data_IF_542976377655
#
_entry.id   IF_542976377655
#
_cell.length_a   1.000
_cell.length_b   1.000
_cell.length_c   1.000
_cell.angle_alpha   90.00
_cell.angle_beta   90.00
_cell.angle_gamma   90.00
#
_symmetry.space_group_name_H-M   'P 1'
#
loop_
_entity.id
_entity.type
_entity.pdbx_description
1 polymer ?
#
# COMPACT_ATOMS: atom_id res chain seq x y z
N UNK A 1 -16.86 39.22 30.52
CA UNK A 1 -17.64 38.99 31.29
C UNK A 1 -18.90 39.37 30.98
N UNK A 2 -19.80 38.29 31.16
CA UNK A 2 -21.22 37.98 31.47
C UNK A 2 -21.96 36.84 31.29
N UNK A 3 -22.18 36.08 32.78
CA UNK A 3 -23.27 34.88 32.38
C UNK A 3 -23.34 33.86 32.08
N UNK A 4 -23.10 32.30 31.86
CA UNK A 4 -23.51 31.75 33.26
C UNK A 4 -25.18 31.96 33.28
N UNK A 5 -25.97 30.88 32.55
CA UNK A 5 -27.11 30.58 33.62
C UNK A 5 -27.18 29.27 33.14
N UNK A 6 -26.69 28.60 34.70
CA UNK A 6 -26.81 27.05 35.19
C UNK A 6 -28.80 26.54 35.10
N UNK A 7 -29.18 25.64 34.35
CA UNK A 7 -30.42 25.12 34.94
C UNK A 7 -29.78 23.77 34.95
N UNK A 8 -30.05 23.39 36.21
CA UNK A 8 -29.49 22.10 37.24
C UNK A 8 -30.83 21.59 37.29
N UNK A 9 -30.98 20.24 38.04
CA UNK A 9 -32.05 19.93 38.89
C UNK A 9 -33.30 19.02 37.90
N UNK A 10 -33.68 18.01 38.10
CA UNK A 10 -33.00 16.95 38.52
C UNK A 10 -34.31 15.92 38.39
N UNK A 11 -34.04 13.99 39.19
CA UNK A 11 -34.95 13.19 39.42
C UNK A 11 -35.12 12.08 37.96
N UNK A 12 -35.16 11.15 38.33
CA UNK A 12 -35.32 10.06 39.59
C UNK A 12 -35.29 9.00 39.71
N UNK A 13 -34.62 7.65 40.04
CA UNK A 13 -34.59 6.33 40.30
C UNK A 13 -34.94 5.52 38.86
N UNK A 14 -33.96 4.68 38.78
CA UNK A 14 -33.69 3.39 39.23
C UNK A 14 -34.94 2.29 39.78
N UNK A 15 -35.41 2.00 38.49
CA UNK A 15 -36.29 0.80 38.69
C UNK A 15 -36.11 -0.74 37.32
N UNK A 16 -36.19 -1.94 37.86
CA UNK A 16 -35.92 -2.97 36.80
C UNK A 16 -34.98 -3.36 35.92
N UNK A 17 -34.46 -4.11 36.71
CA UNK A 17 -33.66 -5.31 35.84
C UNK A 17 -34.48 -6.22 35.33
N UNK A 18 -35.03 -6.07 34.24
CA UNK A 18 -35.63 -7.46 33.53
C UNK A 18 -34.53 -7.96 32.83
N UNK A 19 -33.85 -9.58 32.71
CA UNK A 19 -33.12 -9.85 32.09
C UNK A 19 -34.16 -10.96 31.64
N UNK A 20 -34.35 -10.71 30.30
CA UNK A 20 -35.47 -11.57 29.32
C UNK A 20 -34.33 -12.33 28.71
N UNK A 21 -34.14 -13.63 29.18
CA UNK A 21 -33.79 -14.64 28.44
C UNK A 21 -34.60 -15.17 27.49
N UNK A 22 -34.30 -15.23 26.12
CA UNK A 22 -35.15 -15.25 24.81
C UNK A 22 -34.14 -15.14 23.52
N UNK A 23 -33.28 -16.16 23.47
CA UNK A 23 -33.56 -17.08 22.67
C UNK A 23 -34.19 -16.59 20.81
N UNK A 24 -33.26 -16.74 20.04
CA UNK A 24 -33.76 -16.43 18.59
C UNK A 24 -33.19 -15.03 18.19
N UNK A 25 -31.79 -14.67 18.26
CA UNK A 25 -31.09 -13.74 17.29
C UNK A 25 -30.83 -14.93 16.06
N UNK A 26 -30.21 -14.30 15.37
CA UNK A 26 -29.81 -14.72 14.10
C UNK A 26 -27.79 -14.91 14.40
N UNK A 27 -27.66 -15.62 14.14
CA UNK A 27 -26.12 -16.00 14.61
C UNK A 27 -25.34 -14.77 13.53
N UNK A 28 -24.81 -13.51 14.27
CA UNK A 28 -23.80 -12.74 13.82
C UNK A 28 -22.88 -13.82 13.38
N UNK A 29 -22.76 -13.95 12.37
CA UNK A 29 -21.14 -14.26 11.96
C UNK A 29 -20.55 -13.28 11.78
N UNK A 30 -19.77 -13.49 13.36
CA UNK A 30 -18.63 -12.51 13.46
C UNK A 30 -17.55 -12.85 12.42
N UNK A 31 -17.38 -11.94 10.95
CA UNK A 31 -16.33 -12.23 10.06
C UNK A 31 -15.34 -12.33 10.88
N UNK A 32 -14.70 -12.76 11.55
CA UNK A 32 -13.19 -13.15 11.47
C UNK A 32 -12.46 -12.57 10.49
N UNK A 33 -12.41 -11.48 10.09
CA UNK A 33 -11.19 -11.07 9.16
C UNK A 33 -9.79 -11.75 9.58
N UNK A 34 -9.56 -12.34 9.36
CA UNK A 34 -8.49 -13.09 9.29
C UNK A 34 -6.93 -12.19 8.78
N UNK A 35 -7.11 -11.08 8.83
CA UNK A 35 -6.12 -10.07 7.68
C UNK A 35 -4.80 -9.92 8.44
N UNK A 36 -3.97 -11.49 8.09
CA UNK A 36 -3.10 -11.10 8.20
C UNK A 36 -2.13 -9.90 7.64
N UNK A 37 -1.23 -9.16 8.38
CA UNK A 37 -0.47 -7.92 7.95
C UNK A 37 -0.12 -8.28 6.32
N UNK A 38 -0.04 -7.54 5.81
CA UNK A 38 0.65 -7.34 3.94
C UNK A 38 2.07 -7.28 4.67
N UNK A 39 2.68 -8.28 3.88
CA UNK A 39 3.48 -8.04 3.57
C UNK A 39 4.05 -7.50 2.60
N UNK A 40 5.59 -6.83 3.10
CA UNK A 40 6.43 -5.52 2.13
C UNK A 40 7.73 -6.15 1.91
N UNK A 41 8.27 -6.23 0.49
CA UNK A 41 9.66 -6.31 0.15
C UNK A 41 10.37 -5.06 -0.48
N UNK A 42 11.76 -4.67 -0.13
CA UNK A 42 12.22 -3.28 -0.07
C UNK A 42 13.83 -3.50 -0.58
N UNK A 43 14.26 -3.34 -1.73
CA UNK A 43 15.38 -3.13 -2.03
C UNK A 43 16.38 -1.73 -3.10
N UNK A 44 17.35 -1.20 -2.71
CA UNK A 44 17.94 -0.60 -2.70
C UNK A 44 18.89 -0.91 -3.79
N UNK A 45 18.85 0.13 -5.56
CA UNK A 45 20.19 0.07 -6.62
C UNK A 45 20.31 0.94 -6.06
N UNK A 46 21.99 1.41 -6.96
CA UNK A 46 22.73 2.56 -7.40
C UNK A 46 22.00 3.14 -8.60
N UNK A 47 21.53 4.43 -8.87
CA UNK A 47 21.11 5.15 -9.67
C UNK A 47 22.63 5.94 -10.36
N UNK A 48 22.79 5.15 -11.43
CA UNK A 48 23.94 5.87 -12.83
C UNK A 48 23.25 6.49 -13.76
N UNK A 49 22.28 6.78 -13.84
CA UNK A 49 21.26 7.43 -15.04
C UNK A 49 20.88 8.94 -14.51
N UNK A 50 20.39 9.25 -15.32
CA UNK A 50 19.40 10.66 -14.84
C UNK A 50 18.07 10.22 -14.64
N UNK A 51 17.39 11.28 -13.63
CA UNK A 51 16.49 10.83 -13.06
C UNK A 51 14.93 10.86 -13.87
N UNK A 52 15.11 11.37 -15.58
CA UNK A 52 13.90 10.90 -16.13
C UNK A 52 14.21 9.76 -17.18
N UNK A 53 15.48 9.20 -17.45
CA UNK A 53 15.62 7.62 -17.81
C UNK A 53 15.49 7.19 -17.19
N UNK A 54 15.76 7.35 -15.45
CA UNK A 54 15.24 6.57 -14.46
C UNK A 54 13.69 6.09 -14.55
N UNK A 55 13.17 6.87 -14.61
CA UNK A 55 11.89 7.29 -14.54
C UNK A 55 10.72 6.56 -15.58
N UNK A 56 11.85 6.49 -16.33
CA UNK A 56 11.19 6.04 -18.46
C UNK A 56 11.58 4.46 -18.08
N UNK A 57 12.57 3.87 -17.71
CA UNK A 57 13.12 3.17 -17.63
C UNK A 57 11.96 2.09 -16.58
N UNK A 58 11.85 2.85 -15.39
CA UNK A 58 11.14 2.37 -14.62
C UNK A 58 9.24 2.13 -14.82
N UNK A 59 8.91 2.79 -15.78
CA UNK A 59 7.09 2.47 -16.43
C UNK A 59 7.61 1.72 -17.40
N UNK A 60 8.49 1.36 -17.60
CA UNK A 60 8.60 0.17 -18.93
C UNK A 60 8.79 -1.54 -17.89
N UNK A 61 9.92 -0.86 -16.86
CA UNK A 61 9.80 -2.03 -16.19
C UNK A 61 8.68 -2.83 -15.60
N UNK A 62 7.47 -1.34 -15.47
CA UNK A 62 6.33 -2.22 -14.68
C UNK A 62 5.48 -2.71 -15.32
N UNK A 63 5.09 -2.36 -16.63
CA UNK A 63 4.68 -2.56 -17.89
C UNK A 63 5.05 -4.36 -18.30
N UNK A 64 6.45 -4.38 -18.14
CA UNK A 64 6.73 -5.65 -18.51
C UNK A 64 6.82 -6.51 -16.97
N UNK A 65 6.49 -6.42 -16.10
CA UNK A 65 6.43 -6.87 -15.12
C UNK A 65 4.68 -6.88 -15.14
N UNK A 66 4.15 -6.81 -15.59
CA UNK A 66 2.72 -6.84 -15.67
C UNK A 66 1.85 -6.10 -14.81
N UNK A 67 2.14 -5.42 -14.40
CA UNK A 67 1.81 -4.08 -13.62
C UNK A 67 0.90 -3.38 -14.79
N UNK A 68 -0.41 -3.52 -14.25
CA UNK A 68 -1.42 -1.87 -14.49
C UNK A 68 -1.28 -0.87 -13.61
N UNK A 69 -2.86 -0.13 -14.27
CA UNK A 69 -2.42 1.36 -13.42
C UNK A 69 -1.66 2.31 -13.05
N UNK A 70 -0.68 1.85 -14.23
CA UNK A 70 1.18 2.73 -13.94
C UNK A 70 1.00 4.36 -14.09
N UNK A 71 1.03 4.77 -12.90
CA UNK A 71 1.06 5.99 -12.68
C UNK A 71 2.14 6.96 -12.58
N UNK A 72 2.55 7.51 -12.96
CA UNK A 72 3.80 8.62 -12.24
C UNK A 72 3.31 9.54 -11.48
N UNK A 73 4.15 9.81 -10.20
CA UNK A 73 4.16 10.48 -9.38
C UNK A 73 4.96 11.16 -8.64
N UNK A 74 4.56 12.08 -8.07
CA UNK A 74 6.36 13.17 -7.46
C UNK A 74 7.31 12.13 -6.97
N UNK A 75 6.55 10.97 -6.03
CA UNK A 75 7.62 10.17 -5.10
C UNK A 75 8.16 8.80 -6.22
N UNK A 76 7.75 8.63 -7.45
CA UNK A 76 8.26 7.72 -8.16
C UNK A 76 6.80 6.97 -9.28
N UNK A 77 6.75 5.52 -9.63
CA UNK A 77 6.27 5.17 -11.01
C UNK A 77 6.06 4.29 -9.92
N UNK A 78 4.04 4.37 -9.65
CA UNK A 78 3.12 3.26 -9.19
C UNK A 78 2.82 2.52 -10.40
N UNK A 79 2.65 1.00 -9.61
CA UNK A 79 1.59 -0.28 -10.51
C UNK A 79 0.53 -0.85 -9.74
N UNK A 80 -0.24 -1.37 -9.92
CA UNK A 80 -0.75 -2.90 -9.36
C UNK A 80 -1.08 -3.66 -9.99
N UNK A 81 -0.78 -4.70 -9.53
CA UNK A 81 -1.00 -6.15 -10.13
C UNK A 81 -1.89 -7.45 -9.10
N UNK A 82 -3.16 -8.37 -9.37
CA UNK A 82 -3.50 -9.35 -8.49
C UNK A 82 -3.94 -8.92 -7.03
N UNK A 83 -3.73 -7.44 -6.64
CA UNK A 83 -4.09 -7.01 -5.13
C UNK A 83 -2.52 -6.59 -4.83
N UNK A 84 -1.74 -7.14 -5.45
CA UNK A 84 -0.30 -6.35 -5.42
C UNK A 84 0.12 -5.07 -5.64
N UNK A 85 0.85 -4.39 -5.12
CA UNK A 85 0.69 -3.07 -5.57
C UNK A 85 2.54 -2.59 -5.55
N UNK A 86 3.34 -1.95 -6.30
CA UNK A 86 4.85 -1.75 -6.55
C UNK A 86 4.58 -0.24 -7.18
N UNK A 87 6.34 -0.10 -6.26
CA UNK A 87 6.44 1.69 -6.37
C UNK A 87 7.95 1.35 -7.15
N UNK A 88 8.57 1.96 -7.88
CA UNK A 88 10.01 2.09 -8.13
C UNK A 88 10.16 3.83 -8.16
N UNK A 89 10.98 4.18 -6.77
CA UNK A 89 11.47 5.49 -7.05
C UNK A 89 12.84 5.73 -7.65
N UNK A 90 12.89 6.82 -7.88
CA UNK A 90 14.26 7.41 -8.76
C UNK A 90 14.74 8.60 -8.07
N UNK A 91 15.84 8.60 -6.93
CA UNK A 91 16.60 9.61 -6.23
C UNK A 91 18.20 10.23 -6.80
N UNK A 92 17.68 10.83 -7.44
CA UNK A 92 19.47 11.36 -7.85
C UNK A 92 20.01 12.04 -7.03
N UNK A 93 19.65 12.88 -5.74
CA UNK A 93 20.12 13.25 -4.81
C UNK A 93 20.87 12.31 -4.39
N UNK A 94 20.24 11.20 -3.44
CA UNK A 94 21.02 10.08 -2.94
C UNK A 94 21.55 8.98 -3.93
N UNK A 95 21.29 9.55 -5.39
CA UNK A 95 22.20 8.25 -6.38
C UNK A 95 21.53 7.22 -5.82
N UNK A 96 20.31 6.62 -5.50
CA UNK A 96 19.55 5.44 -5.61
C UNK A 96 18.35 5.15 -6.13
N UNK A 97 18.10 3.93 -6.54
CA UNK A 97 16.91 3.39 -7.26
C UNK A 97 15.84 2.34 -6.01
N UNK A 98 14.90 2.29 -5.61
CA UNK A 98 14.24 2.07 -4.83
C UNK A 98 13.19 1.65 -5.41
N UNK A 99 12.76 -0.32 -4.47
CA UNK A 99 11.78 -1.39 -5.64
C UNK A 99 11.21 -1.64 -4.52
N UNK A 100 10.13 -1.29 -4.45
CA UNK A 100 9.08 -1.46 -3.53
C UNK A 100 7.51 -2.67 -4.11
N UNK A 101 7.67 -3.67 -3.01
CA UNK A 101 6.31 -4.61 -3.47
C UNK A 101 5.83 -4.68 -2.56
N UNK A 102 4.25 -5.07 -2.15
CA UNK A 102 3.54 -4.72 -0.81
C UNK A 102 1.81 -5.66 -1.42
N UNK A 103 1.90 -6.82 -0.97
CA UNK A 103 1.26 -7.90 -0.70
C UNK A 103 0.80 -8.64 0.18
N UNK A 104 -0.21 -9.43 0.18
CA UNK A 104 -0.87 -10.46 1.25
C UNK A 104 0.36 -12.05 1.25
N UNK A 105 0.78 -12.37 0.28
CA UNK A 105 1.81 -13.71 0.22
C UNK A 105 3.18 -13.00 0.21
N UNK A 106 4.44 -13.11 1.27
CA UNK A 106 5.41 -12.67 1.23
C UNK A 106 6.70 -13.62 0.10
N UNK A 107 6.53 -14.69 -0.54
CA UNK A 107 6.99 -15.39 -1.65
C UNK A 107 6.57 -14.78 -2.93
N UNK A 108 5.31 -14.22 -3.24
CA UNK A 108 5.21 -13.42 -4.65
C UNK A 108 5.61 -12.22 -4.30
N UNK A 109 5.45 -11.28 -3.26
CA UNK A 109 6.21 -10.58 -2.98
C UNK A 109 8.14 -10.14 -3.21
N UNK A 110 8.19 -11.31 -2.84
CA UNK A 110 9.75 -11.04 -3.13
C UNK A 110 10.16 -11.64 -4.74
N UNK A 111 9.22 -12.40 -5.29
CA UNK A 111 9.42 -12.99 -6.79
C UNK A 111 8.58 -11.43 -7.81
N UNK A 112 7.71 -10.96 -7.22
CA UNK A 112 7.52 -9.87 -8.47
C UNK A 112 8.50 -8.54 -7.97
N UNK A 113 9.26 -8.54 -6.61
CA UNK A 113 9.97 -7.71 -6.67
C UNK A 113 11.44 -7.95 -7.50
N UNK A 114 12.27 -9.00 -7.44
CA UNK A 114 13.10 -9.82 -8.28
C UNK A 114 12.45 -9.44 -9.72
N UNK A 115 11.46 -9.39 -9.89
CA UNK A 115 10.95 -9.72 -11.87
C UNK A 115 11.30 -7.96 -12.20
N UNK A 116 10.62 -7.26 -11.24
CA UNK A 116 10.93 -5.87 -11.71
C UNK A 116 12.39 -5.19 -11.46
N UNK A 117 13.16 -5.78 -10.34
CA UNK A 117 14.32 -5.46 -10.78
C UNK A 117 15.08 -6.09 -12.08
N UNK A 118 14.94 -7.24 -12.71
CA UNK A 118 15.66 -8.15 -13.65
C UNK A 118 14.95 -7.13 -14.94
N UNK A 119 13.62 -7.00 -14.98
CA UNK A 119 13.22 -5.74 -16.21
C UNK A 119 13.45 -4.57 -16.32
N UNK A 120 13.63 -3.87 -15.10
CA UNK A 120 14.65 -3.02 -15.45
C UNK A 120 15.82 -2.79 -15.71
N UNK A 121 17.02 -3.35 -14.91
CA UNK A 121 17.81 -3.67 -15.62
C UNK A 121 18.27 -3.72 -17.03
N UNK A 122 17.25 -4.70 -17.84
CA UNK A 122 16.81 -5.10 -19.37
C UNK A 122 16.84 -3.51 -19.91
N UNK A 123 15.91 -2.66 -19.54
CA UNK A 123 15.58 -1.32 -19.84
C UNK A 123 16.61 -0.48 -20.19
N UNK A 124 17.83 -0.70 -20.18
CA UNK A 124 19.23 0.21 -19.85
C UNK A 124 20.25 -0.70 -21.17
N UNK A 125 20.01 -2.11 -21.33
CA UNK A 125 20.65 -2.57 -22.39
C UNK A 125 20.31 -1.91 -23.90
N UNK A 126 18.74 -1.65 -23.60
CA UNK A 126 18.15 -1.83 -25.62
C UNK A 126 18.26 -0.29 -25.83
N UNK A 127 18.70 0.87 -25.02
CA UNK A 127 18.32 2.41 -25.19
C UNK A 127 20.31 2.90 -25.59
N UNK A 128 21.03 1.75 -25.84
CA UNK A 128 22.56 1.76 -26.71
C UNK A 128 22.24 1.79 -28.43
N UNK A 129 20.51 1.62 -28.09
CA UNK A 129 20.93 1.41 -29.66
C UNK A 129 19.85 2.14 -30.60
N UNK A 130 19.08 2.90 -29.76
CA UNK A 130 18.43 4.03 -30.17
C UNK A 130 19.24 5.84 -30.12
#
# INVERSE_FOLDING_TARGET
MKMITLFLALLIASSELQIALASDTPSEVYAQTTHSPPHFYVKLQRMTSSKAQCKQTAMIAMAKSAFTDIVSGKHGIWGVKDGYKAQIKCSQKEKVIVFIVVGAEGEMVMRLNDQLQHNFGKGFSNTRDL
#
